data_IF_554554118572
#
_entry.id   IF_554554118572
#
_cell.length_a   1.000
_cell.length_b   1.000
_cell.length_c   1.000
_cell.angle_alpha   90.00
_cell.angle_beta   90.00
_cell.angle_gamma   90.00
#
_symmetry.space_group_name_H-M   'P 1'
#
loop_
_entity.id
_entity.type
_entity.pdbx_description
1 polymer ?
#
# COMPACT_ATOMS: atom_id res chain seq x y z
N UNK A 1 -7.96 -63.85 5.57
CA UNK A 1 -7.27 -64.19 4.65
C UNK A 1 -6.66 -62.99 4.11
N UNK A 2 -5.39 -63.19 3.69
CA UNK A 2 -4.84 -61.81 2.88
C UNK A 2 -5.22 -61.66 1.72
N UNK A 3 -5.10 -60.68 1.27
CA UNK A 3 -3.91 -59.96 0.20
C UNK A 3 -4.83 -58.42 -0.44
N UNK A 4 -4.52 -57.36 -0.51
CA UNK A 4 -3.03 -56.52 -0.38
C UNK A 4 -3.36 -55.67 -1.92
N UNK A 5 -3.73 -54.39 -1.32
CA UNK A 5 -2.96 -53.21 -2.41
C UNK A 5 -2.91 -53.19 -3.73
N UNK A 6 -3.81 -52.41 -4.16
CA UNK A 6 -3.16 -51.07 -5.29
C UNK A 6 -3.46 -49.85 -5.84
N UNK A 7 -2.71 -48.75 -5.00
CA UNK A 7 -3.08 -47.62 -5.71
C UNK A 7 -3.07 -47.35 -7.15
N UNK A 8 -4.47 -46.49 -8.37
CA UNK A 8 -3.80 -46.23 -9.01
C UNK A 8 -3.70 -44.50 -8.93
N UNK A 9 -2.89 -43.87 -9.49
CA UNK A 9 -2.90 -42.55 -9.39
C UNK A 9 -3.54 -41.93 -10.94
N UNK A 10 -4.43 -40.77 -11.12
CA UNK A 10 -4.91 -40.11 -12.30
C UNK A 10 -3.90 -39.91 -12.68
N UNK A 11 -3.02 -39.63 -13.32
CA UNK A 11 -1.66 -38.37 -13.94
C UNK A 11 -2.62 -38.42 -15.25
N UNK A 12 -3.30 -36.88 -15.09
CA UNK A 12 -4.10 -36.19 -16.70
C UNK A 12 -2.75 -35.50 -17.50
N UNK A 13 -2.57 -35.57 -18.72
CA UNK A 13 -1.65 -35.22 -19.50
C UNK A 13 -2.75 -33.90 -20.16
N UNK A 14 -1.92 -32.91 -19.60
CA UNK A 14 -1.69 -31.45 -20.46
C UNK A 14 -1.48 -31.63 -21.75
N UNK A 15 -2.16 -31.57 -22.84
CA UNK A 15 -1.94 -31.32 -24.46
C UNK A 15 -2.58 -29.88 -24.56
N UNK A 16 -1.34 -29.23 -24.61
CA UNK A 16 -1.25 -27.77 -24.90
C UNK A 16 -1.00 -27.59 -26.40
N UNK A 17 -2.10 -27.30 -27.22
CA UNK A 17 -1.91 -27.62 -28.71
C UNK A 17 -0.94 -26.35 -29.18
N UNK A 18 0.00 -26.21 -29.53
CA UNK A 18 0.67 -24.84 -30.35
C UNK A 18 0.09 -24.70 -31.81
N UNK A 19 -0.82 -23.90 -31.82
CA UNK A 19 -1.07 -23.03 -32.91
C UNK A 19 -0.36 -22.06 -33.47
N UNK A 20 0.58 -22.46 -34.70
CA UNK A 20 1.34 -21.58 -34.83
C UNK A 20 0.57 -20.56 -36.34
N UNK A 21 0.76 -19.19 -35.96
CA UNK A 21 0.26 -18.35 -37.06
C UNK A 21 0.83 -17.64 -37.69
N UNK A 22 1.30 -17.99 -38.63
CA UNK A 22 2.37 -17.48 -39.70
C UNK A 22 1.69 -16.05 -40.06
N UNK A 23 2.49 -14.55 -39.98
CA UNK A 23 2.54 -13.37 -40.32
C UNK A 23 2.80 -13.09 -41.90
N UNK A 24 1.70 -12.69 -42.29
CA UNK A 24 2.77 -12.06 -43.61
C UNK A 24 2.88 -10.78 -43.54
N UNK A 25 3.81 -10.50 -43.89
CA UNK A 25 3.66 -8.44 -44.09
C UNK A 25 3.09 -8.62 -45.37
N UNK A 26 2.90 -7.00 -45.31
CA UNK A 26 2.15 -6.03 -46.10
C UNK A 26 2.64 -5.17 -45.22
N UNK A 27 3.40 -4.26 -46.35
CA UNK A 27 4.23 -3.40 -46.06
C UNK A 27 3.62 -2.20 -46.95
N UNK A 28 3.23 -1.12 -45.72
CA UNK A 28 3.06 0.57 -46.39
C UNK A 28 3.71 1.65 -45.21
N UNK A 29 4.99 2.36 -45.47
CA UNK A 29 5.59 3.04 -44.71
C UNK A 29 4.34 4.57 -44.13
N UNK A 30 4.61 4.61 -43.31
CA UNK A 30 4.60 6.35 -42.79
C UNK A 30 5.81 6.44 -41.75
N UNK A 31 6.97 7.37 -42.32
CA UNK A 31 8.22 7.30 -41.54
C UNK A 31 7.67 8.20 -40.39
N UNK A 32 7.15 7.93 -39.26
CA UNK A 32 7.32 8.77 -38.05
C UNK A 32 9.08 8.02 -37.47
N UNK A 33 10.37 8.50 -37.96
CA UNK A 33 11.43 8.29 -36.96
C UNK A 33 11.50 8.40 -35.75
N UNK A 34 11.19 7.44 -35.18
CA UNK A 34 11.65 7.23 -33.69
C UNK A 34 12.61 6.55 -33.42
N UNK A 35 13.88 7.32 -33.21
CA UNK A 35 15.05 6.96 -33.00
C UNK A 35 14.88 6.10 -32.08
N UNK A 36 15.17 4.36 -32.14
CA UNK A 36 15.41 3.62 -31.10
C UNK A 36 17.02 3.65 -30.88
N UNK A 37 17.30 5.07 -29.82
CA UNK A 37 18.32 4.51 -29.08
C UNK A 37 18.28 3.56 -28.08
N UNK A 38 19.49 2.76 -27.42
CA UNK A 38 19.53 1.57 -26.94
C UNK A 38 18.59 1.98 -25.45
N UNK A 39 17.74 1.16 -25.11
CA UNK A 39 16.63 1.01 -24.03
C UNK A 39 15.22 1.92 -24.29
N UNK A 40 14.27 0.99 -24.23
CA UNK A 40 12.91 1.42 -24.69
C UNK A 40 12.41 3.11 -24.00
N UNK A 41 12.78 3.75 -23.98
CA UNK A 41 12.16 5.53 -23.27
C UNK A 41 11.73 6.01 -24.19
N UNK A 42 10.26 6.84 -24.35
CA UNK A 42 9.67 7.24 -24.97
C UNK A 42 9.05 8.44 -24.48
N UNK A 43 9.07 9.64 -24.93
CA UNK A 43 9.34 10.86 -24.63
C UNK A 43 7.41 11.33 -24.70
N UNK A 44 6.73 11.58 -24.15
CA UNK A 44 5.26 12.12 -24.29
C UNK A 44 4.99 13.24 -23.78
N UNK A 45 4.59 14.44 -25.19
CA UNK A 45 3.98 15.84 -24.38
C UNK A 45 2.80 16.40 -24.72
N UNK A 46 2.06 16.75 -23.47
CA UNK A 46 0.84 17.06 -23.30
C UNK A 46 0.11 18.56 -23.33
N UNK A 47 1.61 19.29 -23.54
CA UNK A 47 1.22 20.53 -23.93
C UNK A 47 0.15 21.38 -24.62
N UNK A 48 0.46 20.62 -26.11
CA UNK A 48 -1.09 20.87 -27.38
C UNK A 48 -1.57 19.90 -27.38
N UNK A 49 -1.62 18.39 -26.70
CA UNK A 49 -2.59 17.35 -26.72
C UNK A 49 -2.52 16.76 -25.28
N UNK A 50 -3.58 16.76 -24.39
CA UNK A 50 -3.81 16.44 -23.25
C UNK A 50 -4.25 14.93 -23.29
N UNK A 51 -4.61 14.66 -24.66
CA UNK A 51 -4.88 12.77 -24.28
C UNK A 51 -3.49 12.06 -25.51
N UNK A 52 -2.24 12.97 -25.60
CA UNK A 52 -1.85 12.18 -26.03
C UNK A 52 -0.75 10.92 -25.05
N UNK A 53 -0.90 10.79 -23.96
CA UNK A 53 -0.34 10.10 -23.31
C UNK A 53 -1.04 9.02 -22.98
N UNK A 54 -2.80 9.01 -22.85
CA UNK A 54 -3.72 8.14 -23.04
C UNK A 54 -3.44 7.19 -24.55
N UNK A 55 -3.43 7.89 -25.24
CA UNK A 55 -3.31 7.59 -26.80
C UNK A 55 -2.15 6.44 -27.29
N UNK A 56 -0.80 7.27 -26.38
CA UNK A 56 0.29 6.11 -26.22
C UNK A 56 0.23 4.85 -25.70
N UNK A 57 -0.31 4.96 -24.22
CA UNK A 57 -0.51 3.89 -23.61
C UNK A 57 -1.70 2.87 -24.23
N UNK A 58 -2.46 3.18 -25.06
CA UNK A 58 -3.15 2.68 -25.34
C UNK A 58 -2.26 1.51 -26.66
N UNK A 59 -1.60 2.42 -27.38
CA UNK A 59 -0.56 1.86 -28.43
C UNK A 59 0.66 0.79 -27.56
N UNK A 60 0.77 0.84 -26.54
CA UNK A 60 1.67 0.16 -25.99
C UNK A 60 1.13 -1.02 -25.19
N UNK A 61 0.00 -1.09 -24.77
CA UNK A 61 -0.72 -2.31 -24.58
C UNK A 61 -0.29 -3.65 -24.99
N UNK A 62 -0.04 -3.59 -26.51
CA UNK A 62 0.10 -4.38 -27.66
C UNK A 62 1.42 -5.10 -26.80
N UNK A 63 2.35 -4.38 -26.86
CA UNK A 63 4.06 -4.48 -26.62
C UNK A 63 4.36 -5.59 -25.25
N UNK A 64 5.15 -6.52 -25.33
CA UNK A 64 5.45 -7.34 -24.54
C UNK A 64 7.08 -6.48 -23.82
N UNK A 65 7.74 -5.62 -24.29
CA UNK A 65 9.09 -4.99 -23.86
C UNK A 65 8.87 -4.38 -22.55
N UNK A 66 10.21 -4.03 -21.90
CA UNK A 66 9.75 -3.28 -20.67
C UNK A 66 10.00 -1.80 -21.33
N UNK A 67 9.52 -0.57 -20.92
CA UNK A 67 9.35 0.50 -21.36
C UNK A 67 9.29 1.74 -20.52
N UNK A 68 9.97 2.55 -20.47
CA UNK A 68 9.99 3.99 -19.53
C UNK A 68 9.14 5.20 -21.13
N UNK A 69 7.95 5.63 -20.02
CA UNK A 69 7.18 6.82 -20.77
C UNK A 69 7.58 7.81 -19.95
N UNK A 70 8.54 8.46 -20.11
CA UNK A 70 7.98 10.20 -19.40
C UNK A 70 7.28 10.87 -20.19
N UNK A 71 7.00 12.04 -20.00
CA UNK A 71 5.68 12.78 -19.92
C UNK A 71 5.88 14.25 -19.25
N UNK A 72 5.33 15.22 -19.79
CA UNK A 72 5.38 16.59 -19.55
C UNK A 72 4.23 16.96 -20.04
N UNK A 73 4.00 18.29 -19.16
CA UNK A 73 2.42 18.89 -19.35
C UNK A 73 1.28 18.15 -18.25
N UNK A 74 -0.11 18.98 -19.10
CA UNK A 74 -0.94 18.69 -18.43
C UNK A 74 -1.98 17.24 -19.32
N UNK A 75 -1.97 16.08 -18.79
CA UNK A 75 -2.00 15.46 -19.45
C UNK A 75 -3.72 14.97 -18.91
N UNK A 76 -4.86 14.59 -20.14
CA UNK A 76 -5.87 14.00 -19.04
C UNK A 76 -6.19 12.64 -18.86
N UNK A 77 -6.64 11.93 -17.78
CA UNK A 77 -7.27 10.91 -17.43
C UNK A 77 -8.69 10.42 -17.74
N UNK A 78 -9.18 9.53 -17.45
CA UNK A 78 -8.53 8.55 -16.54
C UNK A 78 -7.28 7.80 -17.60
N UNK A 79 -6.48 6.86 -17.04
CA UNK A 79 -5.41 6.02 -17.44
C UNK A 79 -5.92 4.80 -16.94
N UNK A 80 -5.44 3.88 -18.07
CA UNK A 80 -5.84 2.50 -17.49
C UNK A 80 -4.14 1.88 -18.18
N UNK A 81 -3.67 1.16 -16.99
CA UNK A 81 -2.27 0.35 -17.29
C UNK A 81 -2.64 -0.98 -17.03
N UNK A 82 -2.59 -1.85 -18.18
CA UNK A 82 -2.78 -3.56 -17.81
C UNK A 82 -1.53 -4.07 -18.46
N UNK A 83 -0.83 -3.42 -18.59
CA UNK A 83 0.94 -4.29 -19.51
C UNK A 83 1.92 -4.41 -18.09
N UNK A 84 2.28 -5.38 -17.82
CA UNK A 84 3.91 -5.81 -17.50
C UNK A 84 4.97 -4.64 -17.54
N UNK A 85 6.21 -4.29 -16.83
CA UNK A 85 7.00 -3.42 -17.54
C UNK A 85 7.20 -2.03 -17.72
N UNK A 86 6.33 -1.36 -17.39
CA UNK A 86 5.51 0.13 -17.95
C UNK A 86 6.16 0.69 -16.48
N UNK A 87 6.83 1.24 -16.72
CA UNK A 87 7.68 2.24 -15.71
C UNK A 87 7.04 3.93 -16.54
N UNK A 88 6.17 4.75 -15.85
CA UNK A 88 5.31 6.03 -16.08
C UNK A 88 6.53 6.86 -15.00
N UNK A 89 6.54 7.77 -15.79
CA UNK A 89 7.18 9.42 -15.13
C UNK A 89 7.72 10.38 -15.69
N UNK A 90 7.54 11.43 -14.67
CA UNK A 90 7.44 12.80 -15.15
C UNK A 90 8.63 13.54 -15.55
N UNK A 91 8.78 13.75 -16.37
CA UNK A 91 9.66 14.85 -16.99
C UNK A 91 10.54 15.70 -16.08
N UNK A 92 11.72 15.71 -15.69
CA UNK A 92 12.75 15.80 -14.69
C UNK A 92 12.68 17.97 -14.43
N UNK A 93 12.40 18.40 -16.32
CA UNK A 93 12.64 19.35 -16.87
C UNK A 93 11.23 20.34 -16.50
N UNK A 94 10.19 19.67 -16.91
CA UNK A 94 8.98 20.30 -17.11
C UNK A 94 7.76 19.77 -15.92
N UNK A 95 7.08 20.23 -15.71
CA UNK A 95 5.69 19.66 -14.51
C UNK A 95 4.98 18.50 -15.31
N UNK A 96 4.87 18.04 -14.71
CA UNK A 96 4.31 16.56 -15.43
C UNK A 96 2.95 16.51 -14.38
N UNK A 97 1.88 16.37 -15.35
CA UNK A 97 0.65 16.06 -14.17
C UNK A 97 -0.31 15.29 -14.92
N UNK A 98 -1.02 14.42 -14.77
CA UNK A 98 -1.91 13.85 -14.77
C UNK A 98 -3.66 14.97 -13.96
N UNK A 99 -4.66 14.73 -15.06
CA UNK A 99 -5.43 15.78 -14.95
C UNK A 99 -7.16 15.08 -14.68
N UNK A 100 -7.95 15.05 -13.55
CA UNK A 100 -9.15 14.26 -13.74
C UNK A 100 -10.17 15.06 -13.40
N UNK A 101 -10.76 15.59 -14.00
CA UNK A 101 -11.84 16.87 -14.18
C UNK A 101 -12.57 16.86 -15.49
N UNK A 102 -13.88 16.40 -14.96
CA UNK A 102 -15.24 16.30 -15.93
C UNK A 102 -15.92 15.32 -16.27
N UNK A 103 -15.87 14.16 -15.42
CA UNK A 103 -16.75 13.22 -15.35
C UNK A 103 -17.31 12.54 -14.31
N UNK A 104 -18.70 12.78 -14.29
CA UNK A 104 -19.77 11.96 -13.42
C UNK A 104 -19.71 10.22 -13.12
N UNK A 105 -18.67 9.92 -14.36
CA UNK A 105 -19.25 8.34 -14.40
C UNK A 105 -17.72 7.75 -14.25
N UNK A 106 -16.13 8.66 -14.13
CA UNK A 106 -15.05 8.41 -13.76
C UNK A 106 -14.29 8.07 -12.50
N UNK A 107 -14.19 7.38 -11.52
CA UNK A 107 -14.27 7.68 -10.18
C UNK A 107 -12.42 7.77 -9.91
N UNK A 108 -11.55 7.42 -11.05
CA UNK A 108 -9.97 7.17 -10.80
C UNK A 108 -9.72 7.51 -11.67
N UNK A 109 -8.04 8.71 -11.61
CA UNK A 109 -7.30 8.69 -12.84
C UNK A 109 -6.47 8.36 -13.45
N UNK A 110 -5.88 7.53 -12.12
CA UNK A 110 -5.17 6.11 -13.25
C UNK A 110 -5.70 5.12 -12.72
N UNK A 111 -5.72 3.80 -13.09
CA UNK A 111 -5.87 2.41 -12.82
C UNK A 111 -5.02 1.56 -13.39
N UNK A 112 -4.49 0.67 -12.58
CA UNK A 112 -3.61 -0.21 -12.74
C UNK A 112 -4.05 -1.56 -12.34
N UNK A 113 -3.89 -3.06 -13.77
CA UNK A 113 -4.63 -3.53 -13.27
C UNK A 113 -4.23 -4.97 -14.10
N UNK A 114 -3.87 -5.91 -12.86
CA UNK A 114 -3.45 -7.19 -14.04
C UNK A 114 -1.75 -7.14 -14.42
N UNK A 115 -1.27 -6.04 -13.71
CA UNK A 115 -0.10 -5.52 -14.40
C UNK A 115 0.94 -4.79 -13.21
N UNK A 116 2.44 -5.74 -13.21
CA UNK A 116 3.76 -5.25 -13.11
C UNK A 116 3.99 -3.61 -13.57
N UNK A 117 4.21 -2.69 -12.99
CA UNK A 117 4.74 -1.42 -13.06
C UNK A 117 5.35 -0.11 -12.36
N UNK A 118 5.33 0.57 -12.78
CA UNK A 118 5.98 1.76 -11.85
C UNK A 118 5.87 3.41 -12.05
N UNK A 119 5.28 4.01 -11.08
CA UNK A 119 5.36 5.38 -11.65
C UNK A 119 5.71 5.89 -10.22
N UNK A 120 6.36 7.31 -11.23
CA UNK A 120 7.57 8.20 -10.38
C UNK A 120 7.00 10.04 -11.17
N UNK A 121 7.62 10.59 -9.61
CA UNK A 121 7.49 11.72 -9.88
C UNK A 121 6.95 12.74 -10.71
N UNK A 122 5.34 12.74 -10.36
CA UNK A 122 4.27 13.29 -11.27
C UNK A 122 2.84 14.03 -10.03
N UNK A 123 2.47 14.86 -10.78
CA UNK A 123 1.47 15.42 -9.81
C UNK A 123 -0.04 14.49 -10.20
N UNK A 124 -0.64 14.11 -9.50
CA UNK A 124 -2.42 13.90 -9.76
C UNK A 124 -3.38 14.50 -9.32
N UNK A 125 -3.54 15.50 -10.59
CA UNK A 125 -4.35 16.32 -10.15
C UNK A 125 -6.27 16.23 -10.10
N UNK A 126 -7.21 16.03 -9.11
CA UNK A 126 -8.34 14.98 -9.31
C UNK A 126 -9.24 15.84 -8.67
N UNK A 127 -10.43 16.19 -8.51
CA UNK A 127 -11.44 16.75 -7.60
C UNK A 127 -11.85 15.81 -6.61
N UNK A 128 -12.22 16.87 -5.94
CA UNK A 128 -12.78 16.22 -4.53
C UNK A 128 -13.27 15.13 -4.44
N UNK A 129 -12.84 14.07 -3.82
CA UNK A 129 -13.36 12.89 -3.66
C UNK A 129 -13.48 11.82 -4.72
N UNK A 130 -12.38 12.03 -5.55
CA UNK A 130 -11.74 10.85 -6.91
C UNK A 130 -10.82 10.68 -6.30
N UNK A 131 -11.09 9.18 -6.90
CA UNK A 131 -9.13 8.53 -6.91
C UNK A 131 -8.52 9.13 -7.70
N UNK A 132 -7.38 9.50 -7.11
CA UNK A 132 -5.74 9.12 -7.86
C UNK A 132 -5.67 8.10 -8.73
N UNK A 133 -5.33 6.73 -7.54
CA UNK A 133 -4.68 5.57 -8.26
C UNK A 133 -5.39 4.58 -7.56
N UNK A 134 -5.89 3.91 -8.63
CA UNK A 134 -6.01 2.22 -8.12
C UNK A 134 -5.25 1.51 -8.48
N UNK A 135 -5.01 0.09 -7.80
CA UNK A 135 -4.58 -0.66 -7.68
C UNK A 135 -5.23 -2.13 -7.58
N UNK A 136 -5.40 -2.66 -8.81
CA UNK A 136 -6.76 -4.25 -8.26
C UNK A 136 -6.14 -5.30 -9.63
N UNK A 137 -6.81 -6.71 -9.35
CA UNK A 137 -6.91 -7.52 -10.28
C UNK A 137 -5.23 -8.60 -10.07
N UNK A 138 -4.50 -8.81 -9.32
CA UNK A 138 -3.54 -8.96 -8.60
C UNK A 138 -2.18 -8.29 -9.37
N UNK A 139 -2.43 -6.52 -9.58
CA UNK A 139 -1.23 -5.99 -9.80
C UNK A 139 -0.09 -5.77 -8.75
N UNK A 140 1.17 -6.07 -9.15
CA UNK A 140 1.92 -5.04 -8.32
C UNK A 140 2.22 -4.12 -8.73
N UNK A 141 2.90 -2.44 -7.93
CA UNK A 141 2.97 -1.83 -8.57
C UNK A 141 3.83 -0.82 -7.63
N UNK A 142 4.92 0.03 -7.98
CA UNK A 142 6.11 0.87 -7.33
C UNK A 142 5.64 2.07 -7.82
N UNK A 143 5.19 2.83 -6.50
CA UNK A 143 5.08 4.37 -6.90
C UNK A 143 6.42 5.18 -5.83
N UNK A 144 6.93 6.33 -6.42
CA UNK A 144 7.84 6.61 -6.36
C UNK A 144 7.65 9.01 -6.56
N UNK A 145 7.79 9.08 -5.35
CA UNK A 145 7.14 10.50 -5.22
C UNK A 145 6.06 11.25 -6.22
N UNK A 146 5.06 10.37 -5.82
CA UNK A 146 4.03 11.02 -6.78
C UNK A 146 3.40 12.00 -5.32
N UNK A 147 2.59 12.62 -5.87
CA UNK A 147 2.13 14.26 -5.46
C UNK A 147 0.34 14.29 -5.82
N UNK A 148 -0.22 14.95 -4.76
CA UNK A 148 -1.55 15.18 -5.19
C UNK A 148 -1.81 16.35 -4.31
N UNK A 149 -3.19 16.89 -4.75
CA UNK A 149 -3.83 18.27 -3.49
C UNK A 149 -4.50 17.93 -2.48
N UNK A 150 -4.69 16.68 -2.33
CA UNK A 150 -5.49 16.01 -0.81
C UNK A 150 -4.69 16.20 0.24
N UNK A 151 -5.75 16.50 1.16
CA UNK A 151 -5.45 17.07 2.32
C UNK A 151 -6.26 16.36 3.38
N UNK A 152 -5.53 15.57 4.21
CA UNK A 152 -5.83 14.72 5.04
C UNK A 152 -6.96 15.10 6.30
N UNK A 153 -8.36 14.92 5.99
CA UNK A 153 -9.14 15.52 7.25
C UNK A 153 -9.49 13.88 7.82
N UNK A 154 -9.09 14.27 9.18
CA UNK A 154 -9.48 12.72 10.24
C UNK A 154 -11.01 12.88 10.21
N UNK A 155 -11.73 13.47 10.67
CA UNK A 155 -13.06 13.64 10.81
C UNK A 155 -14.26 12.82 9.75
N UNK A 156 -13.76 13.62 8.31
CA UNK A 156 -14.19 12.72 6.98
C UNK A 156 -12.56 12.02 5.94
N UNK A 157 -12.51 10.80 6.64
CA UNK A 157 -10.92 10.59 6.05
C UNK A 157 -11.77 10.12 4.53
N UNK A 158 -10.39 10.54 4.15
CA UNK A 158 -10.33 9.97 2.37
C UNK A 158 -9.21 9.58 2.18
N UNK A 159 -9.46 8.28 1.33
CA UNK A 159 -7.95 7.73 0.55
C UNK A 159 -7.47 7.65 -0.75
N UNK A 160 -7.35 8.21 -1.39
CA UNK A 160 -7.54 8.85 -2.95
C UNK A 160 -6.36 7.83 -3.71
N UNK A 161 -5.31 7.05 -2.58
CA UNK A 161 -4.58 5.73 -3.54
C UNK A 161 -5.22 4.90 -2.81
N UNK A 162 -5.31 3.52 -3.15
CA UNK A 162 -6.51 2.47 -3.22
C UNK A 162 -5.50 1.62 -3.70
N UNK A 163 -5.45 0.17 -2.64
CA UNK A 163 -4.80 -1.08 -3.21
C UNK A 163 -5.55 -1.97 -2.74
N UNK A 164 -6.26 -3.06 -3.85
CA UNK A 164 -7.17 -3.71 -3.48
C UNK A 164 -7.19 -4.76 -4.46
N UNK A 165 -7.91 -5.95 -4.62
CA UNK A 165 -8.44 -7.07 -5.36
C UNK A 165 -6.69 -8.07 -5.29
N UNK A 166 -6.34 -8.27 -3.64
CA UNK A 166 -5.08 -9.15 -3.96
C UNK A 166 -3.98 -8.97 -4.70
N UNK A 167 -3.81 -7.14 -4.77
CA UNK A 167 -2.66 -6.37 -5.35
C UNK A 167 -1.17 -5.79 -4.38
N UNK A 168 -0.38 -5.49 -4.76
CA UNK A 168 0.95 -5.82 -4.25
C UNK A 168 1.53 -4.36 -4.36
N UNK A 169 1.74 -2.99 -3.26
CA UNK A 169 2.04 -1.59 -3.24
C UNK A 169 3.41 -1.43 -3.14
N UNK A 170 4.36 -0.98 -2.81
CA UNK A 170 5.91 -0.41 -2.79
C UNK A 170 5.63 1.02 -2.84
N UNK A 171 5.97 1.62 -1.66
CA UNK A 171 5.87 2.96 -2.17
C UNK A 171 7.23 3.86 -1.10
N UNK A 172 7.29 4.79 -2.20
CA UNK A 172 8.94 5.29 -1.54
C UNK A 172 8.98 7.42 -1.63
N UNK A 173 9.04 7.95 -1.04
CA UNK A 173 9.62 9.18 -0.78
C UNK A 173 8.06 9.68 -1.23
N UNK A 174 6.88 9.43 -0.97
CA UNK A 174 5.21 9.54 -0.36
C UNK A 174 5.18 10.75 0.62
N UNK A 175 4.97 12.13 0.18
CA UNK A 175 4.63 12.92 1.15
C UNK A 175 3.20 14.05 0.93
N UNK A 176 2.10 13.47 2.47
CA UNK A 176 0.96 13.79 2.18
C UNK A 176 -0.11 12.64 1.75
N UNK A 177 0.51 11.21 2.14
CA UNK A 177 -0.03 10.35 0.93
C UNK A 177 -1.54 9.58 1.96
N UNK A 178 -2.14 9.70 1.41
CA UNK A 178 -3.17 9.00 1.87
C UNK A 178 -3.71 7.73 1.66
N UNK A 179 -3.83 6.16 2.00
CA UNK A 179 -3.77 5.00 1.21
C UNK A 179 -4.92 3.93 2.29
N UNK A 180 -5.96 3.51 1.22
CA UNK A 180 -6.08 2.20 1.69
C UNK A 180 -6.05 1.36 1.07
N UNK A 181 -5.77 -0.44 1.73
CA UNK A 181 -5.55 -1.09 1.64
C UNK A 181 -6.87 -2.19 2.11
N UNK A 182 -6.93 -3.16 0.99
CA UNK A 182 -8.37 -3.35 1.07
C UNK A 182 -8.36 -5.06 0.02
N UNK A 183 -9.36 -6.07 0.30
CA UNK A 183 -9.42 -7.48 -0.25
C UNK A 183 -8.05 -7.95 -0.55
N UNK A 184 -7.11 -8.85 0.54
CA UNK A 184 -6.30 -9.48 0.65
C UNK A 184 -5.10 -8.89 -0.24
N UNK A 185 -4.75 -7.88 0.10
CA UNK A 185 -3.52 -7.00 -0.90
C UNK A 185 -2.76 -6.60 0.40
N UNK A 186 -1.29 -6.33 -0.23
CA UNK A 186 0.07 -5.95 0.57
C UNK A 186 0.46 -4.84 0.38
N UNK A 187 0.83 -3.73 1.24
CA UNK A 187 1.69 -2.54 0.89
C UNK A 187 3.15 -2.34 2.06
N UNK A 188 3.90 -2.31 1.23
CA UNK A 188 4.96 -1.72 1.80
C UNK A 188 5.56 -0.55 1.53
N UNK A 189 5.80 0.17 2.61
CA UNK A 189 6.17 1.42 2.72
C UNK A 189 7.36 1.63 2.96
N UNK A 190 8.40 1.83 2.09
CA UNK A 190 10.02 1.93 1.99
C UNK A 190 10.10 3.16 2.47
N UNK A 191 11.12 3.54 2.07
CA UNK A 191 12.06 4.80 2.53
C UNK A 191 11.45 6.31 2.06
N UNK A 192 11.49 7.30 2.85
CA UNK A 192 10.93 8.61 2.57
C UNK A 192 9.46 8.90 2.87
N UNK A 193 8.62 8.10 3.86
CA UNK A 193 7.16 8.32 3.63
C UNK A 193 6.73 9.29 5.26
N UNK A 194 6.29 10.15 4.43
CA UNK A 194 5.86 10.96 5.49
C UNK A 194 4.59 12.06 5.75
N UNK A 195 3.99 12.11 6.57
CA UNK A 195 2.49 12.52 6.68
C UNK A 195 2.03 11.97 6.16
N UNK A 196 1.91 10.51 6.41
CA UNK A 196 1.11 9.30 6.15
C UNK A 196 -0.45 9.09 6.77
N UNK A 197 -1.28 8.68 5.85
CA UNK A 197 -2.41 8.80 6.70
C UNK A 197 -3.16 6.95 5.87
N UNK A 198 -3.26 6.06 7.00
CA UNK A 198 -3.01 4.33 6.47
C UNK A 198 -4.36 3.90 7.06
N UNK A 199 -5.50 3.35 6.18
CA UNK A 199 -6.04 2.05 6.43
C UNK A 199 -6.42 1.33 6.04
N UNK A 200 -5.92 -0.10 6.63
CA UNK A 200 -5.74 -1.21 6.56
C UNK A 200 -6.61 -2.31 6.97
N UNK A 201 -7.59 -3.15 5.92
CA UNK A 201 -8.99 -3.69 6.27
C UNK A 201 -8.85 -5.08 5.59
N UNK A 202 -9.59 -6.03 5.48
CA UNK A 202 -10.16 -6.89 5.10
C UNK A 202 -9.14 -8.20 5.22
N UNK A 203 -8.35 -8.09 5.86
CA UNK A 203 -7.45 -9.43 5.66
C UNK A 203 -6.11 -9.12 5.14
N UNK A 204 -5.61 -7.50 5.11
CA UNK A 204 -4.77 -7.10 4.05
C UNK A 204 -3.50 -6.67 5.08
N UNK A 205 -2.51 -6.65 4.46
CA UNK A 205 -1.21 -5.69 5.82
C UNK A 205 -1.19 -4.87 4.68
N UNK A 206 0.00 -4.22 6.19
CA UNK A 206 0.90 -2.56 5.46
C UNK A 206 1.84 -2.90 6.38
N UNK A 207 3.14 -2.57 6.04
CA UNK A 207 4.05 -3.09 6.50
C UNK A 207 5.29 -1.78 6.33
N UNK A 208 5.61 -1.35 7.12
CA UNK A 208 7.03 -0.31 6.72
C UNK A 208 8.76 -0.76 7.15
N UNK A 209 9.60 -0.70 6.18
CA UNK A 209 10.78 -1.03 6.20
C UNK A 209 12.14 -0.03 6.48
N UNK A 210 11.96 1.00 6.67
CA UNK A 210 11.90 2.39 7.14
C UNK A 210 11.74 3.40 8.22
N UNK A 211 12.32 4.70 8.39
CA UNK A 211 11.98 5.50 9.72
C UNK A 211 11.16 6.37 8.60
N UNK A 212 9.53 5.56 8.56
CA UNK A 212 8.64 6.73 7.99
C UNK A 212 7.58 7.29 9.11
N UNK A 213 7.17 8.19 8.77
CA UNK A 213 6.12 9.23 9.71
C UNK A 213 4.59 9.05 9.61
N UNK A 214 3.77 8.76 10.15
CA UNK A 214 2.46 8.19 10.01
C UNK A 214 1.79 9.16 10.96
N UNK A 215 0.29 9.95 10.53
CA UNK A 215 -0.31 10.92 11.27
C UNK A 215 -1.28 10.01 11.49
N UNK A 216 -1.95 9.45 11.10
CA UNK A 216 -3.28 8.53 11.23
C UNK A 216 -2.58 6.86 10.79
N UNK A 217 -2.78 5.73 11.68
CA UNK A 217 -3.28 4.31 11.22
C UNK A 217 -4.31 3.89 11.32
N UNK A 218 -5.02 3.37 10.65
CA UNK A 218 -6.08 2.59 11.18
C UNK A 218 -6.01 0.84 10.57
N UNK A 219 -6.04 0.09 11.52
CA UNK A 219 -6.39 -1.19 11.23
C UNK A 219 -7.36 -1.99 11.54
N UNK A 220 -8.00 -3.19 10.60
CA UNK A 220 -9.16 -3.63 10.42
C UNK A 220 -9.75 -4.55 10.50
N UNK A 221 -10.70 -5.34 10.57
CA UNK A 221 -11.14 -6.48 9.82
C UNK A 221 -10.24 -7.82 9.29
N UNK A 222 -9.78 -8.57 10.55
CA UNK A 222 -8.49 -9.13 10.51
C UNK A 222 -7.42 -8.84 9.55
N UNK A 223 -7.50 -7.40 9.44
CA UNK A 223 -5.88 -6.47 8.53
C UNK A 223 -4.72 -7.07 10.03
N UNK A 224 -3.63 -6.66 9.30
CA UNK A 224 -2.20 -6.25 10.20
C UNK A 224 -1.55 -5.50 9.80
N UNK A 225 -0.75 -4.74 10.85
CA UNK A 225 0.25 -3.55 10.83
C UNK A 225 1.08 -4.15 11.42
N UNK A 226 2.38 -3.77 10.67
CA UNK A 226 3.96 -3.52 11.39
C UNK A 226 4.35 -2.27 10.72
N UNK A 227 4.71 -1.80 12.12
CA UNK A 227 5.67 -0.41 12.88
C UNK A 227 7.01 -0.63 12.89
N UNK A 228 7.92 -0.60 11.88
CA UNK A 228 9.17 -1.14 12.06
C UNK A 228 10.62 0.10 11.71
N UNK A 229 11.95 0.09 12.07
CA UNK A 229 13.07 0.57 11.95
C UNK A 229 12.43 2.02 12.30
N UNK A 230 12.21 2.36 13.35
CA UNK A 230 12.45 3.78 13.76
C UNK A 230 10.84 4.53 13.06
N UNK A 231 10.44 3.68 12.66
CA UNK A 231 9.10 4.52 12.24
C UNK A 231 8.55 4.94 13.38
N UNK A 232 7.26 6.35 13.01
CA UNK A 232 6.88 6.86 14.00
C UNK A 232 5.41 7.42 13.95
N UNK A 233 4.62 6.62 14.54
CA UNK A 233 2.82 7.03 14.68
C UNK A 233 2.48 7.66 15.37
N UNK A 234 1.59 8.44 15.01
CA UNK A 234 0.95 9.95 16.25
C UNK A 234 -0.13 9.23 16.16
N UNK A 235 -0.98 8.42 15.63
CA UNK A 235 -2.32 8.09 16.33
C UNK A 235 -2.35 6.11 15.31
N UNK A 236 -2.29 5.39 16.24
CA UNK A 236 -2.69 3.91 16.13
C UNK A 236 -4.07 3.65 16.47
N UNK A 237 -5.23 3.12 15.45
CA UNK A 237 -6.28 2.40 15.73
C UNK A 237 -6.52 1.47 15.37
N UNK A 238 -6.79 0.53 16.17
CA UNK A 238 -6.70 -1.10 16.00
C UNK A 238 -8.32 -1.63 16.35
N UNK A 239 -8.92 -2.32 15.48
CA UNK A 239 -10.49 -2.74 15.63
C UNK A 239 -11.23 -3.89 15.32
N UNK A 240 -12.15 -4.49 16.02
CA UNK A 240 -12.31 -5.72 15.05
C UNK A 240 -11.72 -7.03 15.76
N UNK A 241 -10.97 -7.49 14.76
CA UNK A 241 -9.90 -8.91 15.05
C UNK A 241 -8.41 -8.39 14.52
N UNK A 242 -8.14 -6.93 14.43
CA UNK A 242 -6.75 -6.87 13.91
C UNK A 242 -5.77 -6.76 14.54
N UNK A 243 -4.51 -6.86 14.03
CA UNK A 243 -2.99 -6.84 14.60
C UNK A 243 -2.26 -6.00 14.08
N UNK A 244 -1.94 -4.73 15.34
CA UNK A 244 -0.77 -4.57 14.84
C UNK A 244 0.76 -4.13 15.97
N UNK A 245 1.86 -3.74 14.78
CA UNK A 245 3.10 -4.50 15.97
C UNK A 245 4.22 -3.09 15.87
N UNK A 246 4.67 -2.97 16.76
CA UNK A 246 5.91 -1.76 16.29
C UNK A 246 7.35 -2.24 16.78
N UNK A 247 8.32 -2.21 16.19
CA UNK A 247 9.71 -3.05 16.32
C UNK A 247 10.72 -1.75 16.01
N UNK A 248 12.09 -2.39 15.86
CA UNK A 248 12.96 -1.47 15.91
C UNK A 248 13.23 -0.24 16.35
N UNK A 249 13.03 0.13 17.66
CA UNK A 249 12.99 1.43 17.91
C UNK A 249 11.79 2.68 17.86
N UNK A 250 10.75 1.94 16.92
CA UNK A 250 9.88 2.50 16.52
C UNK A 250 9.09 3.61 17.85
N UNK A 251 8.18 3.86 17.45
CA UNK A 251 7.24 5.38 18.03
C UNK A 251 5.85 4.94 17.66
N UNK A 252 4.65 4.70 18.72
CA UNK A 252 3.82 5.18 18.72
C UNK A 252 3.01 6.15 19.71
N UNK A 253 2.46 7.00 19.37
CA UNK A 253 1.87 8.64 20.37
C UNK A 253 0.77 8.36 21.16
N UNK A 254 -0.15 7.70 20.44
CA UNK A 254 -1.35 7.72 21.26
C UNK A 254 -2.15 6.47 20.81
N UNK A 255 -2.78 5.23 21.23
CA UNK A 255 -2.97 4.03 21.01
C UNK A 255 -4.78 3.84 21.09
N UNK A 256 -5.39 3.76 19.91
CA UNK A 256 -6.78 3.38 20.35
C UNK A 256 -7.37 1.93 19.99
N UNK A 257 -7.83 1.05 20.57
CA UNK A 257 -8.02 -0.11 20.68
C UNK A 257 -9.17 -1.15 20.91
N UNK A 258 -10.08 -1.25 20.31
CA UNK A 258 -11.14 -1.71 20.02
C UNK A 258 -11.87 -3.24 19.92
N UNK A 259 -12.30 -4.41 20.38
CA UNK A 259 -12.79 -5.71 19.24
C UNK A 259 -12.10 -6.71 20.73
N UNK A 260 -11.61 -7.68 19.46
CA UNK A 260 -10.48 -9.01 20.03
C UNK A 260 -9.16 -7.77 19.34
N UNK A 261 -8.35 -7.61 19.74
CA UNK A 261 -7.26 -6.62 19.45
C UNK A 261 -6.11 -6.97 19.69
N UNK A 262 -4.96 -7.09 19.22
CA UNK A 262 -3.66 -7.23 19.88
C UNK A 262 -2.67 -5.92 19.07
N UNK A 263 -2.26 -5.50 19.98
CA UNK A 263 -1.16 -4.71 20.12
C UNK A 263 0.23 -5.03 20.64
N UNK A 264 1.36 -4.84 19.80
CA UNK A 264 2.71 -5.15 20.89
C UNK A 264 4.04 -4.43 20.23
N UNK A 265 4.67 -4.05 20.80
CA UNK A 265 5.67 -3.26 20.94
C UNK A 265 7.19 -3.51 21.39
N UNK A 266 8.64 -3.81 20.55
CA UNK A 266 9.44 -4.69 20.57
C UNK A 266 10.57 -4.27 20.53
N UNK A 267 11.74 -3.93 20.54
CA UNK A 267 13.22 -4.13 20.22
C UNK A 267 13.15 -2.49 20.48
N UNK A 268 13.27 -2.02 21.32
CA UNK A 268 13.94 -0.84 22.17
C UNK A 268 12.68 0.58 21.38
N UNK A 269 11.63 -0.25 20.88
CA UNK A 269 10.52 0.84 20.52
C UNK A 269 9.72 1.13 21.94
N UNK A 270 8.65 2.30 21.80
CA UNK A 270 8.25 2.90 22.49
C UNK A 270 6.95 3.33 22.20
N UNK A 271 5.94 3.17 23.41
CA UNK A 271 4.54 4.15 23.47
C UNK A 271 4.45 4.97 24.42
N UNK A 272 3.64 6.25 23.93
CA UNK A 272 2.87 6.72 24.55
C UNK A 272 1.53 6.89 24.62
N UNK A 273 0.49 7.49 25.91
CA UNK A 273 -0.48 7.78 26.04
C UNK A 273 -1.27 8.96 25.48
N UNK A 274 -2.38 9.20 25.10
CA UNK A 274 -3.05 8.57 25.69
C UNK A 274 -3.61 7.39 25.29
N UNK A 275 -4.33 5.87 26.18
CA UNK A 275 -4.61 4.90 25.54
C UNK A 275 -6.26 4.84 25.83
N UNK A 276 -6.96 4.68 24.66
CA UNK A 276 -8.02 4.23 24.70
C UNK A 276 -8.58 2.48 24.36
N UNK A 277 -8.87 1.65 25.29
CA UNK A 277 -9.24 0.39 25.09
C UNK A 277 -9.77 0.13 25.68
N UNK A 278 -10.97 -0.79 24.93
CA UNK A 278 -12.40 -1.13 24.79
C UNK A 278 -12.51 -2.50 24.01
N UNK A 279 -13.49 -3.22 24.68
CA UNK A 279 -13.42 -4.80 24.31
C UNK A 279 -12.07 -5.82 25.26
N UNK A 280 -11.97 -6.90 24.17
CA UNK A 280 -10.74 -7.82 24.68
C UNK A 280 -9.32 -7.68 24.36
N UNK A 281 -8.85 -6.65 24.84
CA UNK A 281 -7.17 -6.20 23.94
C UNK A 281 -6.44 -7.00 24.88
N UNK A 282 -5.18 -7.07 23.68
CA UNK A 282 -4.04 -8.23 23.93
C UNK A 282 -2.66 -6.51 23.96
N UNK A 283 -2.07 -6.82 24.73
CA UNK A 283 -0.74 -5.93 24.72
C UNK A 283 0.43 -6.48 25.19
N UNK A 284 1.49 -6.49 24.42
CA UNK A 284 2.70 -7.00 24.38
C UNK A 284 3.50 -6.18 24.12
N UNK A 285 4.57 -6.17 25.22
CA UNK A 285 6.12 -5.42 25.72
C UNK A 285 7.12 -6.08 25.85
N UNK A 286 8.17 -5.80 24.64
CA UNK A 286 9.37 -6.73 24.91
C UNK A 286 10.69 -6.19 24.78
N UNK A 287 11.88 -5.73 25.79
CA UNK A 287 12.53 -4.95 25.56
C UNK A 287 12.30 -3.47 25.12
N UNK A 288 10.73 -3.10 25.50
CA UNK A 288 9.87 -2.03 24.96
C UNK A 288 9.94 -1.06 26.33
N UNK A 289 9.40 0.07 25.98
CA UNK A 289 8.81 0.93 26.72
C UNK A 289 7.47 1.58 26.52
N UNK A 290 6.64 2.02 27.59
CA UNK A 290 5.55 2.49 27.79
C UNK A 290 5.62 3.72 28.51
N UNK A 291 4.69 4.52 28.10
CA UNK A 291 4.45 6.41 29.42
C UNK A 291 3.12 6.85 29.11
N UNK A 292 3.03 7.32 30.34
CA UNK A 292 1.70 7.67 30.79
C UNK A 292 0.84 6.87 30.97
N UNK A 293 1.48 5.69 30.85
CA UNK A 293 0.14 4.40 30.96
C UNK A 293 -0.36 4.32 32.44
N UNK A 294 -2.13 4.12 31.87
CA UNK A 294 -2.63 3.92 33.43
C UNK A 294 -3.37 2.35 33.69
N UNK A 295 -3.80 2.13 34.70
CA UNK A 295 -4.36 0.70 34.52
C UNK A 295 -5.34 0.96 34.34
N UNK A 296 -5.91 0.25 33.33
CA UNK A 296 -7.19 0.26 33.16
C UNK A 296 -7.83 -1.35 33.36
N UNK A 297 -8.93 -1.14 34.58
CA UNK A 297 -9.78 -2.22 34.89
C UNK A 297 -10.48 -2.24 33.70
N UNK A 298 -10.57 -3.32 32.90
CA UNK A 298 -10.82 -4.39 31.96
C UNK A 298 -10.76 -5.69 31.70
N UNK A 299 -12.04 -6.16 32.19
CA UNK A 299 -12.03 -8.15 32.30
C UNK A 299 -11.97 -8.23 30.87
N UNK A 300 -11.22 -9.19 30.67
CA UNK A 300 -10.69 -9.54 29.48
C UNK A 300 -9.50 -9.28 28.82
N UNK A 301 -8.88 -8.16 29.56
CA UNK A 301 -7.43 -7.61 28.73
C UNK A 301 -6.51 -8.43 29.32
N UNK A 302 -5.11 -8.73 28.46
CA UNK A 302 -3.93 -9.60 29.15
C UNK A 302 -2.68 -8.50 28.31
N UNK A 303 -2.78 -8.14 29.31
CA UNK A 303 -1.41 -6.99 29.07
C UNK A 303 0.15 -7.73 29.90
N UNK A 304 1.06 -7.75 28.86
CA UNK A 304 2.58 -8.79 29.31
C UNK A 304 3.66 -7.72 28.74
N UNK A 305 4.44 -7.98 29.62
CA UNK A 305 6.00 -7.27 29.63
C UNK A 305 7.20 -7.97 29.92
N UNK A 306 7.96 -8.28 28.67
CA UNK A 306 9.58 -8.62 29.56
C UNK A 306 10.68 -7.76 28.93
N UNK A 307 11.16 -7.56 30.13
CA UNK A 307 12.43 -6.37 29.91
C UNK A 307 11.64 -5.20 29.47
N UNK A 308 10.63 -4.78 30.05
CA UNK A 308 9.32 -3.28 29.52
C UNK A 308 9.67 -2.46 31.16
N UNK A 309 9.84 -1.13 30.49
CA UNK A 309 10.31 0.20 31.31
C UNK A 309 8.67 0.52 30.91
N UNK A 310 7.72 0.43 31.98
CA UNK A 310 6.62 1.30 32.24
C UNK A 310 6.41 2.41 32.79
N UNK A 311 6.02 3.32 32.45
CA UNK A 311 6.20 4.74 33.65
C UNK A 311 7.64 4.87 34.46
N UNK A 312 8.61 4.59 33.46
CA UNK A 312 9.83 4.98 34.03
C UNK A 312 10.56 4.03 35.09
N UNK A 313 9.32 3.10 35.47
CA UNK A 313 9.49 1.56 36.05
C UNK A 313 9.91 0.17 35.00
N UNK A 314 11.17 -0.53 35.74
CA UNK A 314 11.78 -1.55 34.53
C UNK A 314 11.28 -2.58 35.60
N UNK A 315 10.59 -2.98 34.12
CA UNK A 315 9.52 -4.88 34.95
C UNK A 315 10.77 -5.85 33.96
N UNK A 316 11.93 -6.68 34.84
CA UNK A 316 12.55 -7.92 33.90
C UNK A 316 10.77 -8.65 33.60
N UNK A 317 10.04 -9.13 34.47
CA UNK A 317 9.12 -9.91 34.08
C UNK A 317 7.78 -8.95 34.26
N UNK A 318 6.80 -9.00 33.71
CA UNK A 318 5.59 -8.37 33.88
C UNK A 318 4.66 -8.93 33.60
N UNK A 319 3.55 -9.19 34.17
CA UNK A 319 1.88 -9.66 33.51
C UNK A 319 1.18 -9.18 34.34
N UNK A 320 0.10 -8.58 33.63
CA UNK A 320 -1.32 -7.54 34.44
C UNK A 320 -2.55 -8.72 33.59
N UNK A 321 -2.95 -9.27 34.00
CA UNK A 321 -4.23 -10.04 33.41
C UNK A 321 -5.45 -8.98 34.31
N UNK A 322 -6.39 -8.69 33.57
CA UNK A 322 -7.60 -7.83 34.06
C UNK A 322 -8.37 -9.18 34.92
N UNK A 323 -8.10 -8.84 36.28
CA UNK A 323 -8.27 -9.92 37.12
C UNK A 323 -10.40 -9.63 36.88
N UNK A 324 -10.89 -10.64 36.60
CA UNK A 324 -12.31 -10.79 36.47
C UNK A 324 -12.64 -10.13 37.78
N UNK A 325 -13.22 -8.92 38.03
CA UNK A 325 -14.38 -8.70 39.59
C UNK A 325 -14.89 -9.44 40.26
N UNK A 326 -14.43 -9.48 41.27
CA UNK A 326 -14.85 -11.41 42.11
C UNK A 326 -14.21 -12.56 42.24
#
# INVERSE_FOLDING_TARGET
MKLLNSLARIIAPLCISACSVSAHQLSEEHENKVELGSYHDIIVNCHNDPQALRRMLDYLHSLSLEMTVEFSGLCEGPLLIERDGLTLTGSAQERATISLHGSNQQQTAIVVSSAVSSLRNFTIDTSDKTKALRIEANSTVTIDGLKTAYIFNPKAPFYPFVTDDNSTLFAKNQNSFQLQVSGSSAVNLMEGNRQVALNVLDTSMARTTSSNQFDDVEVSGNAYFLGDNKSSIKLLKIWSKAVAEVDNQSTVREIMMGGQTLFAAYNQSSISGPYWLWGNVVFELKNASASGWQSVDKPNSIISGLNATVNGTFYPDWDWHGQDGQ
#
